data_IF_518680418316
#
_entry.id   IF_518680418316
#
_cell.length_a   1.000
_cell.length_b   1.000
_cell.length_c   1.000
_cell.angle_alpha   90.00
_cell.angle_beta   90.00
_cell.angle_gamma   90.00
#
_symmetry.space_group_name_H-M   'P 1'
#
loop_
_entity.id
_entity.type
_entity.pdbx_description
1 polymer ?
#
# COMPACT_ATOMS: atom_id res chain seq x y z
N UNK A 1 -18.48 -71.84 21.56
CA UNK A 1 -19.78 -70.89 19.94
C UNK A 1 -19.16 -69.49 20.92
N UNK A 2 -18.23 -69.08 19.84
CA UNK A 2 -18.04 -67.66 19.62
C UNK A 2 -19.08 -66.62 19.11
N UNK A 3 -19.98 -65.66 19.00
CA UNK A 3 -21.18 -65.00 18.14
C UNK A 3 -20.42 -64.29 17.09
N UNK A 4 -20.73 -64.11 16.19
CA UNK A 4 -20.48 -63.72 15.11
C UNK A 4 -21.00 -61.83 15.19
N UNK A 5 -19.85 -60.80 14.89
CA UNK A 5 -20.39 -59.52 14.84
C UNK A 5 -20.73 -59.39 13.80
N UNK A 6 -21.83 -58.80 13.01
CA UNK A 6 -21.43 -58.34 11.58
C UNK A 6 -20.90 -56.84 11.50
N UNK A 7 -20.03 -56.91 10.55
CA UNK A 7 -19.47 -55.51 9.93
C UNK A 7 -20.37 -54.90 9.33
N UNK A 8 -21.38 -53.80 9.97
CA UNK A 8 -21.59 -52.65 8.64
C UNK A 8 -21.24 -52.13 7.77
N UNK A 9 -20.99 -52.14 6.95
CA UNK A 9 -20.15 -51.53 5.40
C UNK A 9 -21.30 -50.24 5.67
N UNK A 10 -20.85 -48.71 5.76
CA UNK A 10 -20.90 -47.89 5.26
C UNK A 10 -21.07 -47.65 4.12
N UNK A 11 -22.05 -47.42 3.48
CA UNK A 11 -22.26 -46.74 1.96
C UNK A 11 -21.43 -45.33 2.12
N UNK A 12 -20.77 -45.02 0.24
CA UNK A 12 -20.03 -43.64 0.16
C UNK A 12 -20.61 -42.51 0.14
N UNK A 13 -20.78 -41.71 0.40
CA UNK A 13 -21.69 -40.62 0.61
C UNK A 13 -20.70 -39.85 -1.00
N UNK A 14 -22.62 -39.92 -1.76
CA UNK A 14 -22.26 -38.90 -3.01
C UNK A 14 -22.16 -37.81 -3.00
N UNK A 15 -20.80 -37.05 -4.59
CA UNK A 15 -20.76 -36.01 -4.70
C UNK A 15 -21.86 -34.83 -4.86
N UNK A 16 -22.33 -33.97 -3.91
CA UNK A 16 -23.36 -33.09 -3.62
C UNK A 16 -23.23 -32.23 -2.68
N UNK A 17 -22.85 -31.33 -2.41
CA UNK A 17 -22.60 -30.05 -1.78
C UNK A 17 -21.78 -29.16 -2.18
N UNK A 18 -21.87 -28.48 -3.28
CA UNK A 18 -20.55 -27.45 -3.32
C UNK A 18 -21.30 -26.36 -3.05
N UNK A 19 -21.37 -25.99 -1.55
CA UNK A 19 -21.54 -24.70 -0.69
C UNK A 19 -21.18 -23.94 -1.77
N UNK A 20 -22.44 -23.24 -2.66
CA UNK A 20 -22.23 -21.50 -3.07
C UNK A 20 -21.53 -20.98 -2.36
N UNK A 21 -20.28 -20.34 -2.53
CA UNK A 21 -19.26 -19.15 -2.26
C UNK A 21 -20.40 -18.46 -2.33
N UNK A 22 -21.14 -17.86 -0.92
CA UNK A 22 -21.91 -16.53 -1.02
C UNK A 22 -21.04 -15.17 -1.46
N UNK A 23 -21.22 -14.37 -2.73
CA UNK A 23 -20.83 -13.88 -3.18
C UNK A 23 -21.12 -12.42 -2.16
N UNK A 24 -20.09 -12.06 -0.95
CA UNK A 24 -20.04 -11.05 -0.25
C UNK A 24 -20.87 -9.73 -1.27
N UNK A 25 -21.68 -8.96 -1.26
CA UNK A 25 -21.98 -7.93 -1.14
C UNK A 25 -21.21 -6.62 -1.17
N UNK A 26 -20.57 -6.24 -2.59
CA UNK A 26 -19.60 -5.04 -2.46
C UNK A 26 -20.12 -3.79 -1.97
N UNK A 27 -19.88 -3.04 -1.08
CA UNK A 27 -20.10 -1.75 -0.49
C UNK A 27 -20.87 -1.05 -1.54
N UNK A 28 -22.29 -0.71 -0.85
CA UNK A 28 -22.85 0.19 -1.77
C UNK A 28 -22.25 1.26 -1.55
N UNK A 29 -21.49 2.00 -2.77
CA UNK A 29 -21.03 3.53 -3.28
C UNK A 29 -21.56 4.60 -2.68
N UNK A 30 -21.45 5.43 -2.39
CA UNK A 30 -21.81 6.76 -1.90
C UNK A 30 -22.29 7.62 -3.70
N UNK A 31 -23.12 8.90 -3.89
CA UNK A 31 -23.11 9.35 -5.02
C UNK A 31 -21.80 10.03 -5.83
N UNK A 32 -20.93 10.37 -4.27
CA UNK A 32 -19.45 11.30 -4.54
C UNK A 32 -18.62 10.41 -5.02
N UNK A 33 -18.49 9.00 -4.55
CA UNK A 33 -17.84 7.94 -4.60
C UNK A 33 -17.79 7.50 -6.05
N UNK A 34 -19.09 7.38 -6.71
CA UNK A 34 -19.77 6.87 -8.11
C UNK A 34 -18.86 7.64 -9.19
N UNK A 35 -19.64 9.35 -8.80
CA UNK A 35 -19.10 10.49 -9.16
C UNK A 35 -17.49 10.22 -9.28
N UNK A 36 -16.37 10.47 -8.50
CA UNK A 36 -15.61 9.89 -8.82
C UNK A 36 -14.71 9.04 -9.53
N UNK A 37 -15.08 7.89 -9.21
CA UNK A 37 -15.12 6.99 -10.03
C UNK A 37 -15.16 7.28 -11.57
N UNK A 38 -16.44 8.01 -12.34
CA UNK A 38 -16.79 7.86 -13.18
C UNK A 38 -16.27 9.56 -13.96
N UNK A 39 -15.95 10.23 -13.07
CA UNK A 39 -15.05 11.17 -13.50
C UNK A 39 -13.86 10.72 -14.07
N UNK A 40 -12.74 9.88 -13.50
CA UNK A 40 -11.76 9.16 -13.52
C UNK A 40 -11.73 8.87 -14.60
N UNK A 41 -12.48 7.82 -14.89
CA UNK A 41 -12.65 6.65 -15.93
C UNK A 41 -13.14 7.94 -17.35
N UNK A 42 -13.90 9.05 -17.10
CA UNK A 42 -14.19 9.93 -18.26
C UNK A 42 -12.81 10.29 -18.90
N UNK A 43 -11.95 10.86 -18.07
CA UNK A 43 -10.85 11.69 -18.17
C UNK A 43 -9.77 10.31 -19.07
N UNK A 44 -9.63 9.40 -18.03
CA UNK A 44 -9.00 8.20 -18.85
C UNK A 44 -9.30 7.93 -20.56
N UNK A 45 -10.73 7.88 -20.62
CA UNK A 45 -11.12 7.54 -22.10
C UNK A 45 -10.81 8.56 -22.85
N UNK A 46 -10.63 10.06 -22.53
CA UNK A 46 -10.40 11.04 -23.38
C UNK A 46 -9.06 10.53 -23.50
N UNK A 47 -8.17 10.54 -22.61
CA UNK A 47 -6.34 10.10 -23.16
C UNK A 47 -5.92 8.46 -23.68
N UNK A 48 -7.03 7.99 -23.45
CA UNK A 48 -7.17 6.47 -24.14
C UNK A 48 -6.48 6.21 -25.58
N UNK A 49 -6.35 7.34 -26.38
CA UNK A 49 -5.93 6.88 -28.08
C UNK A 49 -4.52 7.46 -27.77
N UNK A 50 -4.31 8.72 -27.09
CA UNK A 50 -3.10 8.76 -27.12
C UNK A 50 -2.13 7.85 -26.50
N UNK A 51 -2.64 7.30 -25.50
CA UNK A 51 -2.05 6.47 -24.35
C UNK A 51 -1.84 5.13 -25.28
N UNK A 52 -2.77 4.89 -25.96
CA UNK A 52 -2.41 3.50 -27.02
C UNK A 52 -1.53 3.28 -28.12
N UNK A 53 -1.48 5.14 -28.50
CA UNK A 53 -0.18 4.77 -29.77
C UNK A 53 1.20 5.44 -28.23
N UNK A 54 1.39 5.74 -27.42
CA UNK A 54 2.64 5.39 -27.13
C UNK A 54 3.10 4.02 -26.29
N UNK A 55 2.27 3.09 -25.81
CA UNK A 55 2.04 1.72 -25.69
C UNK A 55 1.96 0.74 -27.42
N UNK A 56 1.81 1.50 -28.04
CA UNK A 56 2.36 1.00 -29.20
C UNK A 56 3.93 1.32 -30.08
N UNK A 57 4.13 2.55 -29.66
CA UNK A 57 5.88 3.00 -29.50
C UNK A 57 6.97 2.29 -29.02
N UNK A 58 6.41 2.01 -27.54
CA UNK A 58 7.23 1.88 -26.43
C UNK A 58 7.38 0.09 -26.65
N UNK A 59 6.29 -0.79 -27.24
CA UNK A 59 6.58 -1.61 -27.57
C UNK A 59 7.29 -2.27 -28.77
N UNK A 60 7.13 -1.44 -29.51
CA UNK A 60 7.78 -1.62 -31.24
C UNK A 60 9.43 -1.41 -30.88
N UNK A 61 9.74 -0.88 -30.07
CA UNK A 61 11.37 -0.59 -29.52
C UNK A 61 11.70 -1.92 -28.76
N UNK A 62 11.00 -2.68 -28.67
CA UNK A 62 11.66 -3.91 -27.36
C UNK A 62 12.10 -5.19 -28.56
N UNK A 63 11.40 -4.68 -29.48
CA UNK A 63 11.32 -6.37 -30.22
C UNK A 63 10.56 -7.52 -29.92
N UNK A 64 10.08 -7.33 -28.63
CA UNK A 64 8.91 -8.57 -27.85
C UNK A 64 7.41 -8.20 -28.57
N UNK A 65 7.18 -9.39 -28.66
CA UNK A 65 6.14 -9.67 -29.27
C UNK A 65 5.30 -9.53 -28.21
N UNK A 66 4.89 -8.40 -27.37
CA UNK A 66 3.73 -9.01 -26.51
C UNK A 66 2.89 -7.72 -26.84
N UNK A 67 1.22 -8.34 -26.94
CA UNK A 67 0.29 -7.47 -27.00
C UNK A 67 -0.32 -6.96 -26.00
N UNK A 68 -0.36 -5.83 -26.48
CA UNK A 68 -1.37 -4.48 -25.34
C UNK A 68 -2.10 -4.94 -24.32
N UNK A 69 -3.25 -5.84 -25.10
CA UNK A 69 -4.14 -6.36 -24.59
C UNK A 69 -4.09 -7.47 -23.53
N UNK A 70 -2.65 -7.65 -23.66
CA UNK A 70 -2.77 -8.67 -22.45
C UNK A 70 -2.31 -8.16 -21.70
N UNK A 71 -1.36 -7.10 -22.10
CA UNK A 71 -0.95 -6.38 -20.15
C UNK A 71 -1.81 -5.78 -19.74
N UNK A 72 -3.00 -4.97 -20.45
CA UNK A 72 -4.24 -4.39 -19.90
C UNK A 72 -4.82 -5.72 -19.26
N UNK A 73 -4.94 -6.80 -19.86
CA UNK A 73 -5.71 -8.07 -18.92
C UNK A 73 -4.74 -8.19 -17.70
N UNK A 74 -3.08 -8.40 -17.83
CA UNK A 74 -2.53 -8.82 -16.81
C UNK A 74 -2.71 -8.00 -15.70
N UNK A 75 -2.59 -6.62 -15.95
CA UNK A 75 -2.92 -5.64 -14.28
C UNK A 75 -4.29 -6.13 -14.02
N UNK A 76 -5.25 -5.74 -14.88
CA UNK A 76 -6.56 -6.35 -13.86
C UNK A 76 -6.65 -7.73 -12.87
N UNK A 77 -6.35 -8.74 -13.98
CA UNK A 77 -6.29 -9.96 -13.07
C UNK A 77 -5.34 -10.18 -11.74
N UNK A 78 -3.94 -9.56 -12.49
CA UNK A 78 -3.21 -10.05 -11.04
C UNK A 78 -2.58 -8.43 -10.24
N UNK A 79 -2.80 -7.30 -10.73
CA UNK A 79 -2.99 -6.30 -9.74
C UNK A 79 -3.39 -6.26 -9.02
N UNK A 80 -3.39 -5.52 -7.50
CA UNK A 80 -3.39 -6.06 -6.22
C UNK A 80 -3.31 -4.40 -5.55
N UNK A 81 -4.33 -3.81 -4.69
CA UNK A 81 -3.58 -3.20 -3.93
C UNK A 81 -3.26 -3.10 -2.81
N UNK A 82 -2.44 -2.20 -2.48
CA UNK A 82 -1.60 -2.47 -0.74
C UNK A 82 -1.46 -1.31 -0.46
N UNK A 83 -1.92 -1.28 0.96
CA UNK A 83 -2.09 -0.15 1.59
C UNK A 83 -1.51 -0.11 2.79
N UNK A 84 -0.39 0.64 2.56
CA UNK A 84 1.03 0.85 3.33
C UNK A 84 0.48 1.81 4.63
N UNK A 85 0.79 0.84 5.81
CA UNK A 85 0.64 2.04 7.30
C UNK A 85 1.52 1.69 7.97
N UNK A 86 2.08 2.54 9.23
CA UNK A 86 3.16 2.40 10.46
C UNK A 86 1.73 2.05 11.30
N UNK A 87 1.75 0.52 12.15
CA UNK A 87 1.19 0.09 12.68
C UNK A 87 0.88 0.36 14.40
N UNK A 88 2.22 1.68 14.54
CA UNK A 88 2.34 2.09 15.65
C UNK A 88 1.95 3.47 15.69
N UNK A 89 2.04 4.17 14.69
CA UNK A 89 1.37 5.43 14.39
C UNK A 89 -0.01 5.64 15.14
N UNK A 90 0.10 7.13 16.67
CA UNK A 90 -0.73 6.89 17.54
C UNK A 90 -1.84 8.19 16.65
N UNK A 91 -3.18 7.99 16.62
CA UNK A 91 -3.97 8.25 15.97
C UNK A 91 -4.98 9.82 17.13
N UNK A 92 -5.55 10.63 16.47
CA UNK A 92 -6.11 11.56 17.63
C UNK A 92 -6.74 11.47 18.92
N UNK A 93 -7.10 10.26 18.82
CA UNK A 93 -7.83 9.40 20.56
C UNK A 93 -6.67 8.54 21.07
N UNK A 94 -5.88 8.81 20.54
CA UNK A 94 -4.47 7.92 21.42
C UNK A 94 -4.15 6.71 21.29
N UNK A 95 -5.19 5.85 20.84
CA UNK A 95 -4.95 4.80 19.86
C UNK A 95 -3.70 4.35 18.93
N UNK A 96 -3.41 3.15 18.39
CA UNK A 96 -2.23 2.92 17.94
C UNK A 96 -3.06 2.84 16.70
N UNK A 97 -2.94 3.10 14.94
CA UNK A 97 -3.18 2.36 13.99
C UNK A 97 -3.95 0.78 13.94
N UNK A 98 -2.50 0.22 14.15
CA UNK A 98 -3.31 -1.45 14.77
C UNK A 98 -4.70 -1.54 15.74
N UNK A 99 -4.29 -1.05 16.88
CA UNK A 99 -5.61 -1.31 17.69
C UNK A 99 -7.20 -0.22 16.88
N UNK A 100 -7.09 0.47 16.60
CA UNK A 100 -8.16 1.08 15.45
C UNK A 100 -8.23 0.49 14.73
N UNK A 101 -7.67 -0.86 14.01
CA UNK A 101 -7.87 -1.61 12.87
C UNK A 101 -8.64 -2.99 13.23
N UNK A 102 -7.68 -3.51 14.97
CA UNK A 102 -8.33 -4.20 15.56
C UNK A 102 -10.05 -4.40 16.23
N UNK A 103 -9.93 -3.28 16.76
CA UNK A 103 -11.17 -2.80 17.17
C UNK A 103 -12.29 -2.87 16.44
N UNK A 104 -12.22 -1.93 15.23
CA UNK A 104 -13.20 -1.64 13.94
C UNK A 104 -13.28 -2.53 12.90
N UNK A 105 -12.13 -3.08 12.64
CA UNK A 105 -12.95 -4.02 11.45
C UNK A 105 -12.51 -3.38 9.91
N UNK A 106 -12.48 -1.83 10.51
CA UNK A 106 -12.06 -1.17 8.89
C UNK A 106 -11.17 -0.07 8.75
N UNK A 107 -10.55 0.00 7.20
CA UNK A 107 -9.66 1.02 7.26
C UNK A 107 -9.65 2.14 6.89
N UNK A 108 -9.83 3.54 8.19
CA UNK A 108 -9.98 4.86 7.96
C UNK A 108 -9.29 5.39 6.93
N UNK A 109 -10.12 6.42 6.23
CA UNK A 109 -9.64 7.54 5.20
C UNK A 109 -9.02 8.16 6.18
N UNK A 110 -8.17 9.10 5.00
CA UNK A 110 -6.75 10.37 5.60
C UNK A 110 -7.58 11.40 6.13
N UNK A 111 -9.06 11.68 5.70
CA UNK A 111 -9.92 12.88 6.51
C UNK A 111 -10.97 12.31 7.82
N UNK A 112 -10.65 10.57 7.99
CA UNK A 112 -11.21 9.98 9.30
C UNK A 112 -10.00 10.44 10.55
N UNK A 113 -8.49 10.65 10.00
CA UNK A 113 -7.30 9.98 10.81
C UNK A 113 -7.22 12.15 10.51
N UNK A 114 -7.20 12.96 10.49
CA UNK A 114 -6.92 13.80 10.07
C UNK A 114 -5.43 13.80 9.61
N UNK A 115 -4.96 12.22 9.32
CA UNK A 115 -3.44 12.33 8.65
C UNK A 115 -3.01 12.20 7.52
N UNK A 116 -1.78 13.33 7.11
CA UNK A 116 -2.07 13.48 5.58
C UNK A 116 -0.12 13.46 5.34
N UNK A 117 0.48 12.04 4.68
CA UNK A 117 2.00 12.76 4.58
C UNK A 117 2.76 12.76 5.91
N UNK A 118 1.84 12.00 6.79
CA UNK A 118 2.31 12.15 8.22
C UNK A 118 2.24 13.36 9.25
N UNK A 119 1.40 14.24 8.77
CA UNK A 119 0.97 15.50 9.23
C UNK A 119 -0.30 15.73 9.36
N UNK A 120 -1.07 16.19 10.77
CA UNK A 120 -2.18 16.22 10.95
C UNK A 120 -2.96 17.53 9.82
N UNK A 121 -3.00 16.90 8.65
CA UNK A 121 -3.34 17.96 7.83
C UNK A 121 -4.69 17.27 6.48
N UNK A 122 -5.29 16.42 7.13
CA UNK A 122 -6.74 16.44 6.03
C UNK A 122 -8.10 16.77 6.56
N UNK A 123 -8.19 17.93 6.18
CA UNK A 123 -9.75 18.38 6.59
C UNK A 123 -9.85 19.53 5.29
N UNK A 124 -11.39 19.59 5.52
CA UNK A 124 -11.70 20.31 4.25
C UNK A 124 -11.28 21.77 3.92
N UNK A 125 -11.00 22.00 2.45
CA UNK A 125 -10.29 23.44 2.39
C UNK A 125 -8.45 23.53 2.43
N UNK A 126 -8.24 21.80 2.67
CA UNK A 126 -6.64 21.72 3.24
C UNK A 126 -6.18 21.47 1.78
N UNK A 127 -4.46 21.32 1.50
CA UNK A 127 -4.01 20.86 0.63
C UNK A 127 -4.52 19.62 -0.36
N UNK A 128 -4.49 18.47 0.94
CA UNK A 128 -5.22 17.67 0.47
C UNK A 128 -6.79 17.52 0.04
N UNK A 129 -7.59 18.38 0.20
CA UNK A 129 -8.92 18.31 -0.17
C UNK A 129 -8.93 19.38 -1.66
N UNK A 130 -8.05 20.30 -1.90
CA UNK A 130 -7.48 20.29 -3.23
C UNK A 130 -6.89 19.89 -4.48
N UNK A 131 -6.27 18.76 -3.57
CA UNK A 131 -5.42 17.00 -5.04
C UNK A 131 -7.15 16.66 -4.97
N UNK A 132 -7.64 15.97 -3.68
CA UNK A 132 -8.88 15.45 -4.29
C UNK A 132 -9.81 16.09 -4.89
N UNK A 133 -9.97 17.45 -4.76
CA UNK A 133 -10.91 17.64 -5.65
C UNK A 133 -10.43 18.20 -7.62
N UNK A 134 -9.05 18.07 -7.36
CA UNK A 134 -8.33 18.33 -8.91
C UNK A 134 -8.33 16.95 -9.90
N UNK A 135 -8.24 15.79 -8.93
CA UNK A 135 -8.03 14.32 -9.02
C UNK A 135 -9.61 13.71 -9.59
N UNK A 136 -10.96 14.03 -8.74
CA UNK A 136 -11.93 14.04 -8.65
C UNK A 136 -13.04 14.81 -8.99
N UNK A 137 -12.81 15.72 -10.05
CA UNK A 137 -13.52 16.95 -10.59
C UNK A 137 -14.46 17.42 -9.44
N UNK A 138 -14.04 17.69 -8.24
CA UNK A 138 -14.87 18.24 -7.45
C UNK A 138 -15.97 17.12 -6.88
N UNK A 139 -16.06 16.02 -6.57
CA UNK A 139 -16.42 14.82 -6.49
C UNK A 139 -16.59 14.52 -5.39
N UNK A 140 -16.03 15.21 -4.50
CA UNK A 140 -15.44 15.06 -2.74
C UNK A 140 -15.88 16.48 -2.31
N UNK A 141 -16.05 17.50 -2.66
CA UNK A 141 -16.18 18.75 -2.40
C UNK A 141 -17.73 19.24 -2.51
N UNK A 142 -18.72 18.60 -2.43
CA UNK A 142 -20.31 18.20 -2.11
C UNK A 142 -20.71 18.32 -1.10
N UNK A 143 -21.33 19.38 -0.61
CA UNK A 143 -22.55 19.21 0.53
C UNK A 143 -23.02 17.68 0.93
N UNK A 144 -22.41 17.63 2.38
CA UNK A 144 -22.87 15.92 2.75
C UNK A 144 -21.88 15.25 2.24
N UNK A 145 -20.59 14.88 1.68
CA UNK A 145 -19.84 14.49 1.71
C UNK A 145 -19.22 13.97 3.05
N UNK A 146 -19.07 12.77 3.83
CA UNK A 146 -18.89 12.72 5.04
C UNK A 146 -17.19 12.11 5.00
N UNK A 147 -16.29 12.57 5.94
CA UNK A 147 -14.94 12.19 5.76
C UNK A 147 -14.62 10.53 5.58
N UNK A 148 -15.51 9.74 6.14
CA UNK A 148 -15.72 8.26 5.88
C UNK A 148 -15.66 7.89 4.25
N UNK A 149 -16.52 8.66 3.63
CA UNK A 149 -17.20 8.70 1.92
C UNK A 149 -15.89 9.00 1.08
N UNK A 150 -14.43 9.40 1.93
CA UNK A 150 -13.19 9.73 1.35
C UNK A 150 -12.47 8.94 0.59
N UNK A 151 -11.70 8.77 -0.56
CA UNK A 151 -11.10 7.49 -1.03
C UNK A 151 -9.83 7.21 0.41
N UNK A 152 -9.41 5.79 0.27
CA UNK A 152 -8.41 5.23 1.04
C UNK A 152 -7.51 5.25 0.00
N UNK A 153 -5.80 5.60 0.56
CA UNK A 153 -4.73 5.75 -0.26
C UNK A 153 -3.92 4.62 -0.63
N UNK A 154 -3.76 4.32 -1.41
CA UNK A 154 -2.13 3.02 -1.34
C UNK A 154 -1.43 2.56 -2.76
N UNK A 155 -0.95 1.76 -3.36
CA UNK A 155 -0.57 1.67 -4.15
C UNK A 155 -0.72 0.03 -5.44
N UNK A 156 -1.00 -0.16 -6.28
CA UNK A 156 -1.21 -0.99 -7.09
C UNK A 156 0.12 -1.45 -7.58
N UNK A 157 0.12 -3.00 -6.48
CA UNK A 157 1.39 -3.62 -6.49
C UNK A 157 1.53 -4.88 -7.64
N UNK A 158 2.00 -4.56 -8.95
CA UNK A 158 1.86 -4.91 -9.82
C UNK A 158 2.66 -5.57 -10.02
N UNK A 159 4.20 -5.73 -9.70
CA UNK A 159 5.27 -6.39 -9.65
C UNK A 159 5.46 -7.73 -8.01
N UNK A 160 4.33 -7.25 -7.34
CA UNK A 160 4.38 -7.99 -6.08
C UNK A 160 4.72 -7.91 -5.06
N UNK A 161 5.91 -7.13 -5.21
CA UNK A 161 6.56 -6.56 -4.16
C UNK A 161 5.59 -7.17 -2.62
N UNK A 162 6.94 -7.46 -2.13
CA UNK A 162 6.39 -8.55 -0.42
C UNK A 162 6.50 -7.03 0.40
N UNK A 163 6.98 -6.19 0.09
CA UNK A 163 6.83 -4.72 0.93
C UNK A 163 5.70 -3.65 0.49
N UNK A 164 4.83 -4.35 -0.45
CA UNK A 164 3.73 -3.72 -0.82
C UNK A 164 4.14 -2.50 -1.75
N UNK A 165 3.03 -2.23 -3.18
CA UNK A 165 3.57 -1.28 -4.03
C UNK A 165 3.95 0.48 -3.37
N UNK A 166 4.09 0.87 -1.90
CA UNK A 166 4.26 2.12 -1.45
C UNK A 166 4.95 2.16 -0.28
N UNK A 167 6.20 1.20 -0.10
CA UNK A 167 6.53 1.38 1.44
C UNK A 167 6.99 2.52 2.22
N UNK A 168 7.51 3.52 1.33
CA UNK A 168 7.53 5.42 1.86
C UNK A 168 6.18 5.85 2.69
N UNK A 169 5.13 4.98 2.12
CA UNK A 169 4.34 4.99 4.10
C UNK A 169 4.00 4.60 5.04
N UNK A 170 4.36 3.61 4.87
CA UNK A 170 4.37 2.27 6.12
C UNK A 170 4.87 1.56 6.16
N UNK A 171 5.50 0.75 6.93
CA UNK A 171 6.22 -0.51 7.39
C UNK A 171 5.56 -1.71 6.90
N UNK A 172 4.53 -1.94 7.05
CA UNK A 172 3.10 -2.87 6.90
C UNK A 172 2.43 -2.09 6.37
N UNK A 173 1.55 -3.61 5.51
CA UNK A 173 0.30 -3.08 4.30
C UNK A 173 -0.75 -4.27 4.32
N UNK A 174 -1.86 -3.82 4.11
CA UNK A 174 -2.72 -4.38 3.68
C UNK A 174 -2.97 -4.94 2.16
N UNK A 175 -3.10 -6.57 2.20
CA UNK A 175 -2.92 -6.57 0.77
C UNK A 175 -4.85 -6.56 0.42
N UNK A 176 -5.41 -6.07 -0.45
CA UNK A 176 -6.92 -6.24 -0.86
C UNK A 176 -6.81 -7.63 -1.63
N UNK A 177 -8.31 -7.63 -1.98
CA UNK A 177 -8.99 -8.93 -2.90
C UNK A 177 -8.68 -8.10 -4.07
N UNK A 178 -8.81 -8.61 -4.92
CA UNK A 178 -9.17 -8.34 -6.24
C UNK A 178 -10.08 -7.57 -6.98
N UNK A 179 -11.47 -8.14 -6.13
CA UNK A 179 -12.89 -7.28 -6.33
C UNK A 179 -12.92 -5.89 -5.79
N UNK A 180 -11.95 -5.33 -4.92
CA UNK A 180 -12.03 -3.90 -5.02
C UNK A 180 -11.20 -3.62 -5.68
N UNK A 181 -10.39 -3.91 -7.20
CA UNK A 181 -10.21 -2.82 -8.18
C UNK A 181 -11.25 -2.23 -9.00
N UNK A 182 -12.27 -2.85 -9.08
CA UNK A 182 -13.72 -2.68 -9.25
C UNK A 182 -14.29 -1.26 -9.32
N UNK A 183 -13.56 -0.81 -7.89
CA UNK A 183 -13.97 0.62 -7.28
C UNK A 183 -12.79 1.21 -6.82
N UNK A 184 -11.56 1.20 -7.94
CA UNK A 184 -10.14 1.81 -7.69
C UNK A 184 -9.73 3.17 -8.77
N UNK A 185 -9.44 4.18 -8.60
CA UNK A 185 -8.82 4.91 -9.18
C UNK A 185 -7.31 4.84 -9.23
N UNK A 186 -6.78 4.66 -10.36
CA UNK A 186 -5.58 4.87 -10.41
C UNK A 186 -4.62 6.15 -10.71
N UNK A 187 -3.71 6.74 -10.78
CA UNK A 187 -2.29 7.68 -10.94
C UNK A 187 -1.39 7.01 -11.19
N UNK A 188 -0.28 6.70 -12.08
CA UNK A 188 0.88 7.27 -12.16
C UNK A 188 1.73 8.35 -11.22
N UNK A 189 2.54 7.90 -10.16
CA UNK A 189 3.18 8.97 -9.22
C UNK A 189 1.58 9.62 -8.50
N UNK A 190 2.94 10.32 -7.36
CA UNK A 190 1.55 10.70 -6.17
C UNK A 190 0.81 11.92 -6.66
N UNK A 191 -0.31 12.29 -6.28
CA UNK A 191 -1.70 12.76 -6.81
C UNK A 191 -1.25 13.95 -6.02
N UNK A 192 -0.17 14.29 -5.24
CA UNK A 192 -0.25 15.46 -4.64
C UNK A 192 0.53 16.45 -6.07
N UNK A 193 1.01 15.57 -6.75
CA UNK A 193 1.80 16.54 -8.15
C UNK A 193 0.80 16.83 -9.18
N UNK A 194 -0.50 16.35 -9.02
CA UNK A 194 -1.29 16.60 -10.11
C UNK A 194 -1.11 15.88 -11.07
N UNK A 195 -1.11 14.22 -11.28
CA UNK A 195 -0.85 13.59 -12.15
C UNK A 195 -1.72 13.68 -13.29
N UNK A 196 -1.90 13.38 -14.24
CA UNK A 196 -2.43 13.57 -15.85
C UNK A 196 -3.12 12.24 -16.11
N UNK A 197 -1.93 11.53 -16.19
CA UNK A 197 -2.23 9.65 -16.08
C UNK A 197 -2.61 9.05 -15.34
N UNK A 198 -4.45 9.00 -15.28
CA UNK A 198 -5.03 8.27 -14.88
C UNK A 198 -5.49 7.27 -15.07
N UNK A 199 -6.77 6.60 -14.09
CA UNK A 199 -7.31 5.18 -14.81
C UNK A 199 -8.27 4.85 -13.97
N UNK A 200 -8.72 3.66 -14.24
CA UNK A 200 -9.54 2.92 -13.85
C UNK A 200 -9.38 1.72 -14.24
N UNK A 201 -9.61 0.15 -13.60
CA UNK A 201 -9.07 -0.99 -14.17
C UNK A 201 -9.47 -1.66 -15.49
N UNK A 202 -10.63 -1.06 -16.63
CA UNK A 202 -11.04 -0.92 -17.45
C UNK A 202 -10.90 -0.13 -18.06
N UNK A 203 -10.10 0.89 -17.92
CA UNK A 203 -9.59 1.72 -18.56
C UNK A 203 -8.05 2.62 -17.76
N UNK A 204 -6.74 1.45 -18.03
CA UNK A 204 -5.70 1.60 -17.74
C UNK A 204 -4.79 1.92 -18.38
N UNK A 205 -4.92 2.17 -19.51
CA UNK A 205 -3.86 2.99 -20.85
C UNK A 205 -2.78 4.02 -20.46
N UNK A 206 -4.13 4.65 -19.80
CA UNK A 206 -3.10 6.13 -19.70
C UNK A 206 -2.05 5.65 -18.38
N UNK A 207 -2.14 5.08 -17.38
CA UNK A 207 -1.22 4.89 -16.51
C UNK A 207 -0.36 3.55 -17.18
N UNK A 208 -0.62 2.88 -17.94
CA UNK A 208 0.13 1.85 -18.18
C UNK A 208 1.59 2.62 -19.29
N UNK A 209 0.69 3.24 -20.03
CA UNK A 209 1.72 4.48 -21.34
C UNK A 209 2.85 4.96 -20.43
N UNK A 210 2.42 5.94 -19.06
CA UNK A 210 3.45 6.78 -18.11
C UNK A 210 4.18 5.69 -17.72
N UNK A 211 3.91 4.16 -17.11
CA UNK A 211 4.42 3.74 -16.22
C UNK A 211 6.07 3.00 -17.82
N UNK A 212 5.33 2.74 -18.76
CA UNK A 212 6.06 2.34 -19.84
C UNK A 212 7.34 3.43 -20.00
N UNK A 213 6.54 4.55 -20.21
CA UNK A 213 7.85 5.86 -20.68
C UNK A 213 8.50 6.06 -19.71
N UNK A 214 8.26 6.42 -18.25
CA UNK A 214 8.90 6.20 -17.19
C UNK A 214 10.28 5.28 -16.93
N UNK A 215 9.68 4.05 -17.27
CA UNK A 215 10.95 3.06 -17.47
C UNK A 215 11.73 3.44 -18.29
N UNK A 216 11.42 3.90 -19.68
CA UNK A 216 12.36 4.20 -20.79
C UNK A 216 13.67 5.08 -20.23
N UNK A 217 12.87 6.25 -19.65
CA UNK A 217 13.49 7.40 -19.28
C UNK A 217 14.21 7.65 -18.02
N UNK A 218 14.05 6.25 -16.75
CA UNK A 218 15.03 6.31 -16.00
C UNK A 218 15.49 4.95 -15.43
N UNK A 219 15.38 3.71 -16.49
CA UNK A 219 15.85 3.08 -16.14
C UNK A 219 15.50 2.03 -14.92
N UNK A 220 14.45 2.47 -13.97
CA UNK A 220 13.69 2.11 -13.01
C UNK A 220 12.25 2.14 -13.14
N UNK A 221 11.56 0.99 -12.48
CA UNK A 221 10.10 0.56 -12.24
C UNK A 221 9.82 0.08 -11.40
N UNK A 222 8.46 0.80 -10.50
CA UNK A 222 8.23 0.49 -9.82
C UNK A 222 9.05 -0.07 -8.36
N UNK A 223 10.32 0.71 -8.13
CA UNK A 223 11.00 0.93 -6.98
C UNK A 223 12.31 0.11 -7.28
N UNK A 224 11.92 -1.01 -8.50
CA UNK A 224 13.28 -1.87 -9.43
C UNK A 224 14.56 -1.18 -10.03
N UNK A 225 15.50 -0.97 -9.88
CA UNK A 225 16.66 -0.36 -10.79
C UNK A 225 16.99 -0.92 -11.68
N UNK A 226 17.68 -0.97 -12.86
CA UNK A 226 17.82 -1.66 -14.37
C UNK A 226 16.79 -2.68 -14.73
N UNK A 227 15.51 -2.16 -14.47
CA UNK A 227 14.40 -2.53 -15.23
C UNK A 227 14.54 -2.01 -17.00
N UNK A 228 14.35 -2.50 -17.36
CA UNK A 228 13.77 -2.21 -19.22
C UNK A 228 12.71 -2.68 -19.66
N UNK A 229 11.92 -2.17 -21.13
CA UNK A 229 10.67 -2.63 -21.10
C UNK A 229 10.43 -4.13 -21.23
N UNK A 230 11.44 -4.82 -21.58
CA UNK A 230 11.45 -6.33 -22.10
C UNK A 230 11.31 -7.32 -20.61
N UNK A 231 11.94 -6.78 -19.48
CA UNK A 231 12.25 -7.36 -18.09
C UNK A 231 10.77 -6.87 -17.18
N UNK A 232 10.54 -5.47 -17.63
CA UNK A 232 8.97 -4.91 -17.09
C UNK A 232 7.37 -5.81 -17.69
N UNK A 233 7.60 -6.06 -18.64
CA UNK A 233 6.19 -6.33 -19.67
C UNK A 233 6.31 -8.03 -19.16
N UNK A 234 7.80 -8.87 -19.36
CA UNK A 234 7.35 -9.85 -19.04
C UNK A 234 7.10 -10.20 -17.51
N UNK A 235 7.57 -9.38 -16.29
CA UNK A 235 7.53 -9.13 -14.82
C UNK A 235 5.76 -9.21 -14.80
N UNK A 236 5.28 -8.05 -15.59
CA UNK A 236 3.39 -7.65 -15.74
C UNK A 236 2.61 -8.91 -16.21
N UNK A 237 3.02 -10.01 -17.47
CA UNK A 237 2.54 -11.13 -17.43
C UNK A 237 2.94 -12.13 -16.70
N UNK A 238 3.39 -11.95 -15.86
CA UNK A 238 3.78 -13.21 -14.77
C UNK A 238 2.55 -13.86 -14.07
N UNK A 239 2.31 -14.64 -14.49
CA UNK A 239 0.64 -15.31 -13.34
C UNK A 239 1.33 -15.05 -11.57
N UNK A 240 0.29 -14.40 -10.60
CA UNK A 240 0.55 -15.12 -9.22
C UNK A 240 1.06 -16.60 -8.76
N UNK A 241 0.45 -17.06 -9.37
CA UNK A 241 1.05 -18.79 -8.71
C UNK A 241 2.38 -19.28 -9.15
N UNK A 242 2.90 -18.67 -10.34
CA UNK A 242 4.60 -19.15 -10.61
C UNK A 242 5.03 -17.72 -9.61
N UNK A 243 4.52 -16.21 -9.19
CA UNK A 243 5.44 -15.65 -8.42
C UNK A 243 5.52 -15.79 -7.08
N UNK A 244 4.48 -16.71 -6.56
CA UNK A 244 4.21 -17.42 -5.01
C UNK A 244 5.58 -18.42 -5.02
N UNK A 245 6.38 -19.62 -6.05
CA UNK A 245 7.43 -19.89 -5.87
C UNK A 245 8.77 -19.14 -5.86
N UNK A 246 8.91 -18.12 -6.22
CA UNK A 246 9.93 -17.60 -5.93
C UNK A 246 10.20 -16.55 -5.04
N UNK A 247 11.24 -16.47 -4.35
CA UNK A 247 11.49 -15.88 -3.88
C UNK A 247 11.97 -14.05 -4.20
N UNK A 248 11.11 -13.28 -3.86
CA UNK A 248 11.15 -11.35 -3.99
C UNK A 248 12.05 -10.89 -3.25
N UNK A 249 13.03 -10.02 -3.52
CA UNK A 249 13.37 -8.95 -3.17
C UNK A 249 12.44 -7.79 -3.24
N UNK A 250 12.34 -7.22 -1.80
CA UNK A 250 11.81 -5.72 -1.67
C UNK A 250 11.97 -4.96 -2.64
N UNK A 251 10.55 -4.23 -2.90
CA UNK A 251 10.74 -2.87 -4.41
C UNK A 251 11.20 -1.97 -4.44
N UNK A 252 10.91 -1.48 -2.96
CA UNK A 252 11.77 -0.25 -2.08
C UNK A 252 11.29 0.83 -3.16
N UNK A 253 9.77 0.82 -3.54
CA UNK A 253 9.05 2.07 -3.96
C UNK A 253 8.93 3.12 -3.45
N UNK A 254 9.72 4.44 -3.30
CA UNK A 254 9.56 5.70 -3.19
C UNK A 254 8.50 6.29 -3.49
N UNK A 255 9.20 6.75 -4.63
CA UNK A 255 8.58 8.04 -5.64
C UNK A 255 8.30 7.60 -6.81
N UNK A 256 8.56 6.24 -7.58
CA UNK A 256 8.22 5.55 -8.25
C UNK A 256 7.41 4.46 -8.16
N UNK A 257 5.70 4.74 -8.22
CA UNK A 257 4.56 3.89 -8.20
C UNK A 257 3.89 3.95 -8.56
N UNK A 258 2.45 3.74 -8.69
CA UNK A 258 0.93 3.24 -9.26
C UNK A 258 -0.06 3.80 -7.68
N UNK A 259 0.03 4.96 -7.64
CA UNK A 259 -1.30 5.15 -6.72
C UNK A 259 -2.45 4.68 -7.14
N UNK A 260 -3.00 4.19 -5.65
CA UNK A 260 -4.63 3.40 -6.27
C UNK A 260 -5.33 4.65 -4.95
N UNK A 261 -6.52 4.72 -5.11
CA UNK A 261 -7.54 5.79 -4.56
C UNK A 261 -8.27 4.26 -4.64
N UNK A 262 -8.69 3.83 -3.30
CA UNK A 262 -10.06 2.99 -3.02
C UNK A 262 -11.23 3.70 -2.76
N UNK A 263 -12.67 3.94 -3.44
CA UNK A 263 -13.37 4.40 -2.99
C UNK A 263 -14.81 3.54 -2.31
N UNK A 264 -15.13 3.79 -1.28
CA UNK A 264 -16.22 3.51 -0.36
C UNK A 264 -15.23 2.36 1.03
N UNK A 265 -15.77 1.94 1.97
CA UNK A 265 -15.40 1.09 3.02
C UNK A 265 -14.72 0.07 2.75
N UNK A 266 -13.43 0.15 3.19
CA UNK A 266 -12.66 -1.16 3.39
C UNK A 266 -12.68 -1.98 4.48
N UNK A 267 -13.33 -2.92 4.34
CA UNK A 267 -13.84 -3.90 5.36
C UNK A 267 -12.43 -5.01 5.75
N UNK A 268 -11.97 -4.98 6.53
CA UNK A 268 -11.19 -6.24 6.83
C UNK A 268 -11.55 -7.51 6.73
N UNK A 269 -12.61 -7.84 7.36
CA UNK A 269 -12.87 -9.18 6.67
C UNK A 269 -13.68 -9.76 5.84
N UNK A 270 -13.56 -8.37 4.12
CA UNK A 270 -14.03 -8.70 3.16
C UNK A 270 -13.55 -8.96 2.22
N UNK A 271 -12.61 -7.22 2.50
CA UNK A 271 -11.88 -6.62 1.33
C UNK A 271 -10.71 -7.07 1.74
N UNK A 272 -9.96 -7.56 2.85
CA UNK A 272 -8.65 -7.78 3.19
C UNK A 272 -8.02 -9.57 2.79
N UNK A 273 -7.27 -9.68 1.75
CA UNK A 273 -6.49 -11.22 1.18
C UNK A 273 -5.51 -11.62 2.59
N UNK A 274 -4.67 -10.67 3.13
CA UNK A 274 -3.35 -10.36 3.64
C UNK A 274 -3.22 -9.54 4.30
N UNK A 275 -2.37 -9.44 5.26
CA UNK A 275 -1.82 -8.52 6.23
C UNK A 275 -0.37 -8.98 6.07
N UNK A 276 0.44 -7.81 5.56
CA UNK A 276 2.02 -8.06 5.11
C UNK A 276 2.90 -7.07 6.42
N UNK A 277 3.60 -7.32 7.73
CA UNK A 277 4.21 -6.77 8.57
C UNK A 277 5.39 -6.54 8.27
N UNK A 278 6.20 -5.32 8.84
CA UNK A 278 7.72 -5.53 9.48
C UNK A 278 8.04 -6.36 10.64
N UNK A 279 9.29 -7.61 10.02
CA UNK A 279 9.62 -8.22 11.30
C UNK A 279 9.98 -7.47 12.81
N UNK A 280 10.27 -6.24 12.62
CA UNK A 280 11.03 -5.65 13.96
C UNK A 280 9.33 -5.24 14.84
N UNK A 281 8.09 -5.70 14.14
CA UNK A 281 7.06 -5.36 15.28
C UNK A 281 6.91 -6.65 15.73
N UNK A 282 7.42 -8.24 15.02
CA UNK A 282 7.72 -9.10 16.54
C UNK A 282 7.87 -9.07 17.90
N UNK A 283 7.28 -9.62 18.81
CA UNK A 283 6.72 -9.43 20.22
C UNK A 283 6.70 -8.30 20.67
N UNK A 284 6.26 -6.81 20.03
CA UNK A 284 6.07 -6.02 20.49
C UNK A 284 4.57 -5.66 20.46
N UNK A 285 4.10 -5.05 21.49
CA UNK A 285 2.51 -4.59 21.55
C UNK A 285 1.49 -4.54 20.20
N UNK A 286 2.05 -3.85 19.13
CA UNK A 286 1.66 -3.65 18.12
C UNK A 286 1.72 -4.74 16.75
N UNK A 287 2.78 -5.84 16.92
CA UNK A 287 2.63 -7.07 16.67
C UNK A 287 1.34 -7.95 17.06
N UNK A 288 1.51 -8.04 18.13
CA UNK A 288 0.24 -8.71 19.17
C UNK A 288 -1.06 -8.37 18.77
N UNK A 289 -1.16 -7.09 18.24
CA UNK A 289 -2.33 -6.14 17.83
C UNK A 289 -2.75 -6.92 16.56
N UNK A 290 -2.16 -6.73 15.48
CA UNK A 290 -2.13 -7.14 14.48
C UNK A 290 -2.18 -8.51 14.25
N UNK A 291 -1.83 -9.55 14.96
CA UNK A 291 -1.93 -10.94 15.10
C UNK A 291 -3.10 -10.99 15.37
N UNK A 292 -4.00 -10.59 16.25
CA UNK A 292 -4.80 -10.71 16.75
C UNK A 292 -5.75 -9.90 15.93
N UNK A 293 -5.89 -8.93 15.01
CA UNK A 293 -6.96 -8.43 13.88
C UNK A 293 -6.86 -9.32 12.78
N UNK A 294 -5.53 -9.87 12.55
CA UNK A 294 -5.86 -11.02 11.58
C UNK A 294 -6.46 -12.37 12.01
N UNK A 295 -6.82 -12.67 12.81
CA UNK A 295 -7.28 -14.18 13.39
C UNK A 295 -9.02 -13.51 13.73
N UNK A 296 -8.99 -12.49 14.00
CA UNK A 296 -10.79 -11.65 14.20
C UNK A 296 -11.18 -11.60 13.07
N UNK A 297 -10.57 -11.35 11.88
CA UNK A 297 -11.14 -11.04 10.61
C UNK A 297 -11.04 -12.37 9.61
N UNK A 298 -10.50 -12.98 9.92
CA UNK A 298 -9.82 -14.12 9.11
C UNK A 298 -9.23 -14.00 8.13
N UNK A 299 -8.29 -13.52 7.78
CA UNK A 299 -6.82 -13.45 7.18
C UNK A 299 -5.36 -13.81 7.39
N UNK A 300 -4.57 -14.08 6.71
CA UNK A 300 -3.29 -14.70 6.90
C UNK A 300 -2.29 -13.30 7.63
N UNK A 301 -1.59 -13.36 8.51
CA UNK A 301 -0.36 -12.48 8.81
C UNK A 301 0.67 -13.10 8.07
N UNK A 302 1.13 -12.10 7.26
CA UNK A 302 3.23 -12.91 7.00
C UNK A 302 3.60 -11.57 7.69
N UNK A 303 5.41 -12.04 7.21
CA UNK A 303 6.26 -10.80 7.79
C UNK A 303 7.05 -10.93 6.50
N UNK A 304 7.69 -9.83 5.96
CA UNK A 304 8.33 -9.35 5.08
C UNK A 304 9.50 -9.66 5.78
N UNK A 305 10.78 -9.39 4.79
CA UNK A 305 11.96 -9.59 5.38
C UNK A 305 12.44 -7.91 6.16
N UNK A 306 11.37 -6.47 6.28
CA UNK A 306 11.96 -5.39 6.98
C UNK A 306 13.40 -4.89 6.33
N UNK A 307 13.55 -3.85 7.01
CA UNK A 307 14.44 -2.89 6.66
C UNK A 307 15.26 -2.28 7.70
N UNK A 308 16.23 -3.03 7.94
CA UNK A 308 17.07 -2.55 9.06
C UNK A 308 18.38 -2.10 9.10
N UNK A 309 19.41 -0.75 9.49
CA UNK A 309 19.91 -0.11 9.07
C UNK A 309 21.01 0.24 10.07
N UNK A 310 21.99 0.00 10.33
CA UNK A 310 23.20 0.78 10.99
C UNK A 310 23.44 2.27 11.16
N UNK A 311 23.20 2.43 12.32
CA UNK A 311 23.34 4.34 12.47
C UNK A 311 24.29 5.16 11.74
N UNK A 312 25.63 4.41 11.80
CA UNK A 312 26.28 4.89 10.97
C UNK A 312 26.55 5.26 9.57
N UNK A 313 25.16 4.18 9.32
CA UNK A 313 25.24 4.30 7.54
C UNK A 313 24.24 5.64 6.89
N UNK A 314 23.74 5.78 7.98
CA UNK A 314 22.67 7.01 7.52
C UNK A 314 23.52 8.42 7.69
N UNK A 315 23.45 8.77 5.96
CA UNK A 315 23.83 10.26 5.39
C UNK A 315 22.95 11.03 5.07
N UNK A 316 23.46 12.31 5.27
CA UNK A 316 22.58 13.33 4.69
C UNK A 316 22.36 13.78 3.40
N UNK A 317 23.22 13.01 2.34
CA UNK A 317 22.70 13.06 1.26
C UNK A 317 21.29 12.45 0.40
N UNK A 318 21.33 11.87 1.19
CA UNK A 318 19.50 11.48 0.88
C UNK A 318 18.25 11.56 1.35
N UNK A 319 18.08 12.43 2.01
CA UNK A 319 16.53 13.59 2.33
C UNK A 319 17.15 14.40 3.76
N UNK A 320 18.41 15.01 3.40
CA UNK A 320 18.39 15.63 3.88
C UNK A 320 19.60 15.71 5.00
N UNK A 321 20.14 16.78 6.06
CA UNK A 321 21.53 16.95 6.85
C UNK A 321 20.98 16.73 8.36
N UNK A 322 19.27 16.89 8.51
CA UNK A 322 18.50 16.37 9.64
C UNK A 322 18.27 15.52 9.88
N UNK A 323 18.41 14.33 8.83
CA UNK A 323 18.35 12.99 9.10
C UNK A 323 19.51 12.13 10.00
N UNK A 324 20.71 12.55 9.91
CA UNK A 324 22.05 11.78 10.60
C UNK A 324 21.78 11.76 12.03
N UNK A 325 21.49 13.29 12.61
CA UNK A 325 21.50 13.54 13.84
C UNK A 325 20.33 13.01 14.80
N UNK A 326 18.77 13.36 13.79
CA UNK A 326 18.29 12.30 14.09
C UNK A 326 17.73 11.03 14.81
N UNK A 327 18.39 10.35 13.41
CA UNK A 327 18.51 8.90 13.51
C UNK A 327 19.60 8.16 14.77
N UNK A 328 20.79 9.26 14.72
CA UNK A 328 21.46 8.96 15.67
C UNK A 328 20.72 9.12 17.59
N UNK A 329 20.21 10.04 17.84
CA UNK A 329 19.08 10.75 18.68
C UNK A 329 18.20 9.60 18.79
N UNK A 330 17.18 8.80 17.83
CA UNK A 330 16.49 7.29 18.09
C UNK A 330 17.17 6.14 18.22
N UNK A 331 18.41 6.09 18.01
CA UNK A 331 19.12 4.92 18.04
C UNK A 331 19.45 4.84 19.94
N UNK A 332 20.17 6.32 20.13
CA UNK A 332 20.16 6.15 21.69
C UNK A 332 19.66 6.22 22.84
N UNK A 333 18.01 6.71 22.41
CA UNK A 333 16.82 6.73 23.12
C UNK A 333 16.27 5.29 23.06
N UNK A 334 16.28 4.68 21.66
CA UNK A 334 15.17 3.43 21.83
C UNK A 334 15.73 1.98 21.31
N UNK A 335 16.82 2.21 20.72
CA UNK A 335 17.87 1.04 20.52
C UNK A 335 18.26 0.40 21.49
N UNK A 336 18.63 -0.94 21.47
CA UNK A 336 19.69 -1.95 22.79
C UNK A 336 20.97 -1.61 22.34
N UNK A 337 22.32 -1.26 22.95
CA UNK A 337 23.32 -1.89 22.55
C UNK A 337 23.61 -3.03 20.74
N UNK A 338 24.45 -2.34 19.75
CA UNK A 338 24.54 -3.16 19.00
C UNK A 338 23.27 -3.13 17.94
N UNK A 339 21.59 -2.81 18.70
CA UNK A 339 20.63 -2.86 17.98
C UNK A 339 20.54 -2.11 16.77
N UNK A 340 20.43 -2.60 15.19
CA UNK A 340 20.54 -1.55 13.83
C UNK A 340 18.90 -0.70 14.19
N UNK A 341 18.99 0.58 13.43
CA UNK A 341 17.54 1.33 12.79
C UNK A 341 16.95 0.09 12.39
N UNK A 342 15.23 0.12 12.51
CA UNK A 342 14.26 -0.23 12.21
C UNK A 342 13.09 0.47 12.20
N UNK A 343 11.75 -0.36 11.74
CA UNK A 343 10.64 -0.09 12.07
C UNK A 343 9.84 0.96 13.49
N UNK A 344 10.21 -0.65 14.16
CA UNK A 344 9.80 -0.35 15.57
C UNK A 344 10.59 0.75 16.42
N UNK A 345 11.72 1.08 15.73
CA UNK A 345 12.33 2.19 17.19
C UNK A 345 12.00 3.61 16.12
N UNK A 346 11.80 3.35 15.07
CA UNK A 346 10.79 5.26 14.41
C UNK A 346 9.81 5.37 14.75
N UNK A 347 8.81 3.92 15.07
CA UNK A 347 7.62 4.26 15.52
C UNK A 347 7.52 4.70 16.97
N UNK A 348 8.75 4.35 18.22
CA UNK A 348 8.35 4.84 19.25
C UNK A 348 8.81 6.28 19.42
N UNK A 349 9.97 6.42 18.38
CA UNK A 349 10.23 8.33 18.59
C UNK A 349 9.64 8.64 18.01
N UNK A 350 8.56 8.40 17.40
CA UNK A 350 7.26 9.18 16.82
C UNK A 350 6.20 9.20 17.93
N UNK A 351 5.63 7.98 18.71
CA UNK A 351 5.10 8.45 19.38
C UNK A 351 5.65 8.94 20.97
N UNK A 352 6.69 9.13 21.28
CA UNK A 352 7.16 10.16 22.33
C UNK A 352 7.67 11.45 21.53
N UNK A 353 7.33 12.03 20.29
CA UNK A 353 6.89 13.00 20.11
C UNK A 353 5.77 13.80 20.21
N UNK A 354 4.80 12.80 20.26
CA UNK A 354 3.48 13.33 20.21
C UNK A 354 3.08 13.40 21.74
N UNK A 355 3.54 12.45 22.70
CA UNK A 355 3.26 12.48 23.85
C UNK A 355 3.82 13.02 24.58
N UNK A 356 5.32 13.54 24.19
CA UNK A 356 6.04 14.41 25.01
C UNK A 356 6.90 15.38 24.22
N UNK A 357 6.37 16.53 23.50
CA UNK A 357 6.51 16.97 22.29
C UNK A 357 7.67 18.25 22.93
N UNK A 358 7.99 18.40 24.72
CA UNK A 358 8.55 19.17 25.25
C UNK A 358 10.18 18.07 25.25
N UNK A 359 9.95 16.94 25.31
CA UNK A 359 11.59 16.72 25.16
C UNK A 359 12.43 16.14 23.45
N UNK A 360 11.45 16.63 22.67
CA UNK A 360 11.94 17.43 21.48
C UNK A 360 12.03 18.50 21.27
N UNK A 361 11.34 19.35 21.96
CA UNK A 361 11.75 20.77 21.22
C UNK A 361 13.05 21.30 20.52
N UNK A 362 14.08 21.06 20.70
CA UNK A 362 15.37 21.27 20.19
C UNK A 362 15.16 20.97 18.67
N UNK A 363 14.00 19.88 18.11
CA UNK A 363 14.00 20.12 17.15
C UNK A 363 12.97 20.28 15.82
N UNK A 364 12.76 21.33 16.73
CA UNK A 364 11.90 22.34 16.31
C UNK A 364 10.09 21.77 16.01
N UNK A 365 9.39 22.46 15.88
CA UNK A 365 7.69 21.57 15.38
C UNK A 365 7.48 20.32 15.58
N UNK A 366 6.52 19.74 16.01
CA UNK A 366 6.31 18.74 15.97
C UNK A 366 5.82 17.88 14.69
N UNK A 367 5.26 18.82 13.67
CA UNK A 367 5.34 18.46 12.48
C UNK A 367 6.16 18.03 11.82
N UNK A 368 7.69 19.16 11.74
CA UNK A 368 8.71 19.04 11.45
C UNK A 368 9.33 17.73 11.55
N UNK A 369 9.65 17.46 13.13
CA UNK A 369 10.06 16.54 13.70
C UNK A 369 9.46 15.24 13.12
N UNK A 370 7.97 15.03 13.10
CA UNK A 370 7.08 13.95 12.40
C UNK A 370 7.46 13.77 11.10
N UNK A 371 8.00 14.46 9.78
CA UNK A 371 8.43 14.88 8.51
C UNK A 371 9.76 14.33 8.76
N UNK A 372 10.54 14.63 9.88
CA UNK A 372 12.38 14.32 9.95
C UNK A 372 12.08 12.37 9.54
N UNK A 373 11.30 11.83 11.10
CA UNK A 373 11.53 10.49 11.16
C UNK A 373 10.23 9.73 10.02
N UNK A 374 9.12 10.11 9.56
CA UNK A 374 9.02 9.83 7.87
C UNK A 374 10.61 9.63 7.17
N UNK A 375 11.48 10.82 6.91
CA UNK A 375 12.05 10.63 5.99
C UNK A 375 13.26 9.43 6.57
N UNK A 376 13.72 9.57 7.64
CA UNK A 376 14.51 8.37 8.41
C UNK A 376 13.71 6.76 7.86
N UNK A 377 12.76 6.98 7.80
CA UNK A 377 12.02 5.68 7.09
C UNK A 377 12.12 5.43 5.71
N UNK A 378 12.54 6.35 4.59
CA UNK A 378 12.26 6.27 3.69
C UNK A 378 13.80 6.22 3.17
N UNK A 379 14.65 6.56 4.51
CA UNK A 379 15.98 6.04 4.27
C UNK A 379 16.52 4.35 4.33
N UNK A 380 15.58 3.82 5.44
CA UNK A 380 15.88 2.50 6.14
C UNK A 380 14.85 1.60 4.20
N UNK A 381 13.96 2.31 3.95
CA UNK A 381 13.25 2.26 3.21
C UNK A 381 14.40 1.66 1.83
N UNK A 382 14.98 2.68 1.36
CA UNK A 382 16.26 3.11 0.40
C UNK A 382 17.84 2.16 0.35
N UNK A 383 18.14 2.21 1.83
CA UNK A 383 19.73 1.60 2.06
C UNK A 383 19.46 0.44 2.83
N UNK A 384 18.08 -0.18 3.78
CA UNK A 384 18.22 -0.92 4.79
C UNK A 384 18.43 -2.31 4.12
N UNK A 385 18.74 -3.44 5.34
CA UNK A 385 19.09 -4.72 4.74
C UNK A 385 17.78 -5.48 5.59
N UNK A 386 17.71 -6.43 5.01
CA UNK A 386 16.21 -7.72 5.40
C UNK A 386 17.18 -7.73 7.27
N UNK A 387 16.20 -7.66 7.92
CA UNK A 387 16.03 -7.61 9.57
C UNK A 387 15.38 -9.35 10.45
N UNK A 388 16.65 -9.74 10.21
CA UNK A 388 16.23 -10.76 10.63
C UNK A 388 16.49 -11.06 12.83
N UNK A 389 15.21 -11.74 12.65
CA UNK A 389 14.60 -11.26 14.06
C UNK A 389 14.92 -12.37 14.69
#
# INVERSE_FOLDING_TARGET
>A
MPAHREIRVRRPVGPGDTAAVSATPHPTLTPAQRAALRHVRTVALGDRPAALATIGRALAGTGVRHDREQLVAAIGREGRVTLNFHPDRLLADGRTVAEALDAEGVYRSQFETGISNGQLNAYPGSDRDRWEQRLFGGAYQRPGVRPADRPKYGGLNLLDHPDGASPRFGSCHLRLRPEVLARTTFCFGDSHLGPRDVGTVDVVEPVLAALLVATVDTGVSLGRPGMDLVALTSELLRRREDIAAAPRGAGRALDDYVEAQVHGEIRLATDVLELVADPSFRGTGSGATLTAAAHRYGFPLRWHAGFALPVHQVDAEFRGPAIPPLAARVHAEFARPGEPLHAALIGRAAASVVTDPGRWADRGPVSDTLQHLKQLWHVLVRFGTPYDV
#
